data_IF_351328317729
#
_entry.id   IF_351328317729
#
_cell.length_a   1.000
_cell.length_b   1.000
_cell.length_c   1.000
_cell.angle_alpha   90.00
_cell.angle_beta   90.00
_cell.angle_gamma   90.00
#
_symmetry.space_group_name_H-M   'P 1'
#
loop_
_entity.id
_entity.type
_entity.pdbx_description
1 polymer ?
#
# COMPACT_ATOMS: atom_id res chain seq x y z
N UNK A 1 -12.34 60.79 -4.71
CA UNK A 1 -12.71 59.84 -4.74
C UNK A 1 -13.23 58.17 -4.01
N UNK A 2 -13.61 58.69 -3.04
CA UNK A 2 -14.42 57.55 -2.09
C UNK A 2 -15.31 56.50 -2.52
N UNK A 3 -15.63 55.63 -1.92
CA UNK A 3 -16.36 54.93 -2.03
C UNK A 3 -16.30 53.59 -3.25
N UNK A 4 -15.11 52.30 -2.83
CA UNK A 4 -15.58 50.97 -3.06
C UNK A 4 -14.85 50.70 -1.89
N UNK A 5 -15.17 50.49 -0.52
CA UNK A 5 -14.91 49.86 0.80
C UNK A 5 -16.12 49.10 0.26
N UNK A 6 -16.11 47.61 -0.87
CA UNK A 6 -17.38 46.90 -0.19
C UNK A 6 -17.75 46.13 0.94
N UNK A 7 -18.59 45.97 1.42
CA UNK A 7 -18.54 45.23 2.94
C UNK A 7 -19.18 43.62 2.38
N UNK A 8 -17.46 43.32 1.80
CA UNK A 8 -17.53 41.71 1.54
C UNK A 8 -16.90 41.67 2.99
N UNK A 9 -17.52 40.48 3.53
CA UNK A 9 -16.96 39.54 4.52
C UNK A 9 -14.94 39.95 4.31
N UNK A 10 -14.68 40.65 5.25
CA UNK A 10 -13.00 40.49 5.81
C UNK A 10 -12.94 39.12 6.69
N UNK A 11 -12.69 38.57 5.74
CA UNK A 11 -12.05 37.29 6.54
C UNK A 11 -11.04 37.03 6.60
N UNK A 12 -10.30 36.61 7.96
CA UNK A 12 -8.95 36.33 8.42
C UNK A 12 -8.07 35.33 7.55
N UNK A 13 -6.55 35.87 7.14
CA UNK A 13 -5.84 34.96 6.25
C UNK A 13 -5.89 33.84 6.34
N UNK A 14 -5.80 33.20 7.80
CA UNK A 14 -6.21 31.56 8.11
C UNK A 14 -7.55 31.19 7.59
N UNK A 15 -8.57 31.93 8.01
CA UNK A 15 -9.65 31.58 7.59
C UNK A 15 -10.22 31.37 5.46
N UNK A 16 -9.22 32.52 5.07
CA UNK A 16 -9.36 32.62 3.41
C UNK A 16 -8.54 31.23 3.20
N UNK A 17 -7.28 30.83 3.74
CA UNK A 17 -6.34 29.86 3.46
C UNK A 17 -6.89 28.59 3.69
N UNK A 18 -7.79 28.40 4.91
CA UNK A 18 -8.44 27.11 4.95
C UNK A 18 -9.65 26.83 4.62
N UNK A 19 -10.33 28.03 3.86
CA UNK A 19 -11.30 27.86 2.91
C UNK A 19 -11.18 27.28 1.77
N UNK A 20 -9.79 27.64 1.28
CA UNK A 20 -9.31 27.65 -0.14
C UNK A 20 -9.00 25.76 0.28
N UNK A 21 -8.42 25.80 0.70
CA UNK A 21 -7.82 24.48 1.23
C UNK A 21 -8.64 22.90 1.35
N UNK A 22 -9.76 23.59 1.84
CA UNK A 22 -11.51 22.62 2.13
C UNK A 22 -11.88 22.95 0.40
N UNK A 23 -12.24 24.16 0.21
CA UNK A 23 -12.85 23.96 -1.35
C UNK A 23 -11.93 23.30 -3.23
N UNK A 24 -10.72 23.32 -2.56
CA UNK A 24 -10.06 22.49 -3.86
C UNK A 24 -10.20 21.22 -3.25
N UNK A 25 -10.04 20.44 -1.98
CA UNK A 25 -10.05 19.08 -1.61
C UNK A 25 -11.39 18.67 -1.94
N UNK A 26 -12.23 19.99 -1.49
CA UNK A 26 -13.64 19.31 -1.73
C UNK A 26 -13.78 19.23 -3.44
N UNK A 27 -13.68 19.70 -4.12
CA UNK A 27 -13.42 19.73 -5.57
C UNK A 27 -12.84 18.62 -6.26
N UNK A 28 -11.44 18.43 -6.04
CA UNK A 28 -10.91 17.41 -6.18
C UNK A 28 -11.69 16.14 -6.40
N UNK A 29 -12.40 15.76 -4.89
CA UNK A 29 -13.03 14.64 -4.24
C UNK A 29 -14.13 14.83 -5.34
N UNK A 30 -14.79 15.35 -5.49
CA UNK A 30 -15.93 15.41 -6.35
C UNK A 30 -15.50 14.92 -7.60
N UNK A 31 -14.63 16.07 -8.66
CA UNK A 31 -14.08 15.69 -9.38
C UNK A 31 -13.14 14.12 -10.02
N UNK A 32 -12.98 13.50 -8.76
CA UNK A 32 -12.51 11.87 -8.75
C UNK A 32 -13.84 11.15 -8.37
N UNK A 33 -14.77 11.63 -8.06
CA UNK A 33 -16.09 10.78 -8.04
C UNK A 33 -16.35 11.03 -9.75
N UNK A 34 -16.96 12.00 -10.10
CA UNK A 34 -17.56 12.62 -11.37
C UNK A 34 -16.80 11.60 -12.41
N UNK A 35 -15.63 11.73 -12.78
CA UNK A 35 -15.12 11.44 -13.88
C UNK A 35 -14.94 9.75 -13.59
N UNK A 36 -15.08 8.78 -12.90
CA UNK A 36 -15.19 7.53 -12.67
C UNK A 36 -16.56 6.90 -12.80
N UNK A 37 -17.82 7.66 -13.65
CA UNK A 37 -19.18 7.66 -13.66
C UNK A 37 -19.59 7.20 -15.57
N UNK A 38 -18.21 7.54 -15.91
CA UNK A 38 -18.54 8.00 -17.67
C UNK A 38 -19.79 6.46 -18.07
N UNK A 39 -19.01 5.25 -17.62
CA UNK A 39 -19.54 3.98 -17.91
C UNK A 39 -20.95 4.13 -17.32
N UNK A 40 -21.52 4.30 -15.85
CA UNK A 40 -22.60 3.89 -16.10
C UNK A 40 -23.35 5.13 -16.29
N UNK A 41 -23.09 6.58 -16.93
CA UNK A 41 -24.05 7.00 -17.43
C UNK A 41 -23.90 7.06 -19.11
N UNK A 42 -23.61 6.05 -19.54
CA UNK A 42 -23.79 5.99 -20.87
C UNK A 42 -24.74 4.46 -21.03
N UNK A 43 -24.03 3.65 -19.80
CA UNK A 43 -24.62 2.24 -19.98
C UNK A 43 -25.47 1.80 -18.67
N UNK A 44 -25.95 0.90 -18.44
CA UNK A 44 -26.37 0.49 -17.29
C UNK A 44 -25.87 0.64 -15.98
N UNK A 45 -26.27 0.92 -14.77
CA UNK A 45 -25.53 0.44 -13.66
C UNK A 45 -25.02 -1.34 -13.33
N UNK A 46 -24.07 -1.93 -13.84
CA UNK A 46 -24.09 -3.17 -13.86
C UNK A 46 -22.26 -3.58 -13.20
N UNK A 47 -22.08 -4.21 -12.95
CA UNK A 47 -21.09 -4.59 -12.85
C UNK A 47 -19.97 -5.72 -14.22
N UNK A 48 -18.56 -4.71 -14.71
CA UNK A 48 -18.05 -4.64 -15.72
C UNK A 48 -16.99 -5.81 -15.34
N UNK A 49 -16.42 -6.85 -16.70
CA UNK A 49 -15.37 -7.22 -16.32
C UNK A 49 -16.04 -8.56 -15.67
N UNK A 50 -14.51 -9.92 -15.85
CA UNK A 50 -15.05 -10.93 -15.50
C UNK A 50 -14.24 -10.98 -13.88
N UNK A 51 -13.66 -10.49 -13.71
CA UNK A 51 -13.17 -10.59 -12.12
C UNK A 51 -14.13 -10.32 -11.21
N UNK A 52 -14.91 -9.05 -11.14
CA UNK A 52 -15.69 -8.68 -10.40
C UNK A 52 -17.24 -9.19 -10.08
N UNK A 53 -17.08 -10.34 -10.64
CA UNK A 53 -18.85 -10.86 -10.34
C UNK A 53 -18.16 -12.22 -9.36
N UNK A 54 -17.54 -12.59 -9.19
CA UNK A 54 -17.27 -13.29 -7.86
C UNK A 54 -16.88 -12.52 -6.38
N UNK A 55 -16.34 -11.07 -6.45
CA UNK A 55 -16.11 -10.40 -5.65
C UNK A 55 -17.35 -10.34 -5.31
N UNK A 56 -18.51 -9.97 -6.19
CA UNK A 56 -20.15 -9.23 -6.06
C UNK A 56 -21.01 -10.54 -5.52
N UNK A 57 -20.90 -11.86 -6.14
CA UNK A 57 -21.13 -13.05 -4.97
C UNK A 57 -21.11 -13.19 -4.14
N UNK A 58 -19.85 -13.46 -3.81
CA UNK A 58 -19.59 -13.20 -1.86
C UNK A 58 -19.53 -12.26 -1.44
N UNK A 59 -19.81 -11.03 -1.37
CA UNK A 59 -20.03 -9.82 -0.95
C UNK A 59 -21.99 -10.23 -0.87
N UNK A 60 -22.70 -10.22 -1.77
CA UNK A 60 -24.01 -10.70 -1.58
C UNK A 60 -24.55 -11.60 -0.58
N UNK A 61 -23.40 -12.78 -0.61
CA UNK A 61 -23.75 -13.93 0.24
C UNK A 61 -23.15 -13.66 1.86
N UNK A 62 -22.72 -12.65 2.22
CA UNK A 62 -22.21 -12.14 3.13
C UNK A 62 -23.39 -10.86 3.85
N UNK A 63 -23.88 -10.27 2.85
CA UNK A 63 -24.76 -9.34 3.46
C UNK A 63 -26.06 -10.18 3.57
N UNK A 64 -26.51 -11.20 3.09
CA UNK A 64 -27.99 -12.27 3.45
C UNK A 64 -27.44 -13.33 4.37
N UNK A 65 -26.33 -13.78 4.42
CA UNK A 65 -26.10 -14.81 5.68
C UNK A 65 -25.42 -14.40 6.42
N UNK A 66 -24.41 -13.08 6.64
CA UNK A 66 -23.58 -13.18 7.87
C UNK A 66 -22.21 -13.11 7.96
N UNK A 67 -21.55 -12.87 8.65
CA UNK A 67 -20.14 -13.08 8.64
C UNK A 67 -19.91 -14.46 9.48
N UNK A 68 -20.28 -14.99 9.77
CA UNK A 68 -19.63 -16.43 10.09
C UNK A 68 -20.08 -17.53 9.60
N UNK A 69 -21.36 -17.14 8.45
CA UNK A 69 -21.62 -18.48 7.70
C UNK A 69 -20.78 -17.85 6.17
N UNK A 70 -20.24 -16.90 6.12
CA UNK A 70 -19.24 -16.66 5.27
C UNK A 70 -18.22 -16.83 5.75
N UNK A 71 -17.54 -17.21 6.70
CA UNK A 71 -16.28 -17.35 6.97
C UNK A 71 -15.89 -19.19 6.98
N UNK A 72 -17.14 -19.49 6.81
CA UNK A 72 -17.09 -21.29 6.96
C UNK A 72 -17.77 -21.20 5.63
N UNK A 73 -17.81 -20.62 4.56
CA UNK A 73 -18.69 -20.77 3.59
C UNK A 73 -17.46 -21.95 2.02
N UNK A 74 -18.14 -22.97 2.17
CA UNK A 74 -17.61 -24.17 1.50
C UNK A 74 -18.90 -23.98 -0.27
N UNK A 75 -18.46 -23.43 -1.71
CA UNK A 75 -18.89 -23.88 -2.46
C UNK A 75 -18.76 -24.66 -3.56
N UNK A 76 -20.23 -25.54 -3.15
CA UNK A 76 -20.50 -26.39 -3.75
C UNK A 76 -20.39 -26.74 -5.66
N UNK A 77 -20.69 -25.14 -6.13
CA UNK A 77 -21.42 -24.92 -7.64
C UNK A 77 -19.71 -24.30 -8.14
N UNK A 78 -18.68 -24.10 -7.90
CA UNK A 78 -17.41 -23.50 -8.26
C UNK A 78 -16.62 -24.94 -8.54
N UNK A 79 -15.85 -25.19 -9.19
CA UNK A 79 -14.60 -26.12 -9.67
C UNK A 79 -15.27 -27.34 -9.52
N UNK A 80 -16.36 -27.89 -10.04
CA UNK A 80 -16.65 -29.32 -10.13
C UNK A 80 -15.84 -30.24 -10.34
N UNK A 81 -15.30 -31.21 -9.83
CA UNK A 81 -15.88 -32.28 -8.68
C UNK A 81 -15.56 -31.63 -7.78
N UNK A 82 -15.02 -31.04 -7.11
CA UNK A 82 -13.70 -30.75 -6.13
C UNK A 82 -14.84 -29.98 -4.85
N UNK A 83 -15.02 -28.45 -5.63
CA UNK A 83 -15.55 -27.28 -5.30
C UNK A 83 -14.85 -26.44 -4.42
N UNK A 84 -14.82 -25.64 -3.91
CA UNK A 84 -14.42 -24.29 -3.29
C UNK A 84 -14.44 -23.91 -1.52
N UNK A 85 -13.35 -24.09 -0.86
CA UNK A 85 -13.48 -23.17 0.66
C UNK A 85 -13.24 -21.94 0.36
N UNK A 86 -14.78 -21.02 0.35
CA UNK A 86 -14.31 -19.56 0.03
C UNK A 86 -13.45 -18.57 0.97
N UNK A 87 -14.03 -19.21 1.97
CA UNK A 87 -14.12 -17.87 3.38
C UNK A 87 -12.33 -18.31 3.37
N UNK A 88 -11.61 -19.44 3.51
CA UNK A 88 -10.29 -19.38 3.56
C UNK A 88 -9.26 -19.58 2.25
N UNK A 89 -9.93 -18.79 1.16
CA UNK A 89 -8.96 -19.05 0.06
C UNK A 89 -9.41 -17.46 -0.79
N UNK A 90 -9.50 -16.51 0.12
CA UNK A 90 -9.54 -15.24 -0.10
C UNK A 90 -9.26 -14.08 0.67
N UNK A 91 -9.44 -12.65 0.12
CA UNK A 91 -8.96 -11.96 0.83
C UNK A 91 -10.54 -11.19 1.05
N UNK A 92 -10.90 -11.11 1.99
CA UNK A 92 -11.95 -10.61 2.74
C UNK A 92 -12.34 -8.95 2.87
N UNK A 93 -10.98 -8.18 2.89
CA UNK A 93 -11.64 -6.76 2.99
C UNK A 93 -12.33 -6.42 2.26
N UNK A 94 -12.34 -6.24 0.91
CA UNK A 94 -13.71 -5.53 -0.01
C UNK A 94 -14.75 -6.07 0.21
N UNK A 95 -15.22 -7.16 0.41
CA UNK A 95 -16.41 -8.02 0.71
C UNK A 95 -16.83 -7.37 2.21
N UNK A 96 -16.01 -7.23 3.52
CA UNK A 96 -16.70 -6.56 4.50
C UNK A 96 -16.80 -5.62 4.30
N UNK A 97 -16.23 -4.50 3.52
CA UNK A 97 -16.37 -3.18 3.23
C UNK A 97 -17.84 -2.96 2.98
N UNK A 98 -17.76 -3.80 1.89
CA UNK A 98 -19.35 -3.34 1.29
C UNK A 98 -20.76 -3.74 2.39
N UNK A 99 -20.50 -4.89 2.62
CA UNK A 99 -21.41 -5.21 3.80
C UNK A 99 -21.95 -4.16 5.01
N UNK A 100 -20.30 -4.02 5.37
CA UNK A 100 -20.56 -3.08 6.66
C UNK A 100 -20.86 -1.49 5.92
N UNK A 101 -21.03 -0.98 5.01
CA UNK A 101 -21.67 0.45 4.29
C UNK A 101 -23.16 -0.30 3.85
N UNK A 102 -23.50 -1.10 3.21
CA UNK A 102 -25.00 -1.75 3.12
C UNK A 102 -25.39 -1.65 4.27
N UNK A 103 -25.18 -2.33 5.54
CA UNK A 103 -25.78 -2.68 6.72
C UNK A 103 -25.79 -0.73 7.78
N UNK A 104 -24.95 0.00 7.32
CA UNK A 104 -24.51 1.56 7.98
C UNK A 104 -25.94 1.81 7.44
N UNK A 105 -25.80 2.18 5.41
CA UNK A 105 -27.08 2.97 5.11
C UNK A 105 -28.04 2.35 5.60
N UNK A 106 -28.56 1.10 5.40
CA UNK A 106 -29.69 0.12 6.46
C UNK A 106 -30.41 0.92 8.00
N UNK A 107 -29.57 0.70 8.61
CA UNK A 107 -29.43 1.34 9.66
C UNK A 107 -29.88 2.59 9.38
N UNK A 108 -29.92 3.63 8.92
CA UNK A 108 -29.87 4.80 8.55
C UNK A 108 -31.67 5.18 7.86
N UNK A 109 -31.79 3.96 7.66
CA UNK A 109 -33.20 3.72 6.81
C UNK A 109 -33.53 4.35 5.42
N UNK A 110 -31.75 4.48 4.77
CA UNK A 110 -31.82 4.37 3.00
C UNK A 110 -31.81 3.08 2.51
N UNK A 111 -32.76 2.50 2.61
CA UNK A 111 -32.98 0.90 1.03
C UNK A 111 -32.18 1.20 0.26
N UNK A 112 -30.61 1.17 0.10
CA UNK A 112 -30.39 1.09 -1.23
C UNK A 112 -29.97 -0.52 -0.88
N UNK A 113 -29.37 -1.55 -2.55
CA UNK A 113 -29.59 -2.53 -2.91
C UNK A 113 -28.09 -2.98 -2.85
N UNK A 114 -27.64 -3.87 -2.35
CA UNK A 114 -26.45 -4.45 -2.42
C UNK A 114 -25.18 -4.06 -3.69
N UNK A 115 -26.37 -4.55 -4.82
CA UNK A 115 -25.62 -4.10 -6.17
C UNK A 115 -24.81 -2.67 -6.32
N UNK A 116 -25.81 -1.72 -6.16
CA UNK A 116 -25.44 -0.22 -6.01
C UNK A 116 -24.46 0.41 -5.21
N UNK A 117 -24.22 -0.47 -4.14
CA UNK A 117 -23.39 -0.15 -2.76
C UNK A 117 -21.74 -0.76 -3.77
N UNK A 118 -21.45 -1.97 -4.20
CA UNK A 118 -20.79 -2.75 -5.19
C UNK A 118 -20.09 -1.89 -6.18
N UNK A 119 -21.28 -1.44 -7.58
CA UNK A 119 -20.68 -0.49 -8.22
C UNK A 119 -20.15 0.95 -7.90
N UNK A 120 -20.48 1.39 -6.98
CA UNK A 120 -20.52 3.21 -6.71
C UNK A 120 -19.07 2.81 -5.50
N UNK A 121 -18.77 1.71 -5.00
CA UNK A 121 -17.48 1.74 -3.91
C UNK A 121 -16.05 1.87 -4.77
N UNK A 122 -15.82 1.46 -5.46
CA UNK A 122 -14.74 2.07 -6.73
C UNK A 122 -14.69 3.66 -6.44
N UNK A 123 -15.91 4.61 -7.16
CA UNK A 123 -15.56 6.17 -7.09
C UNK A 123 -15.49 6.73 -5.75
N UNK A 124 -16.05 5.96 -4.34
CA UNK A 124 -16.16 6.45 -3.25
C UNK A 124 -14.82 6.25 -2.70
N UNK A 125 -13.85 5.27 -2.54
CA UNK A 125 -12.96 5.24 -2.11
C UNK A 125 -11.72 6.05 -2.83
N UNK A 126 -11.60 6.04 -4.13
CA UNK A 126 -10.96 6.95 -4.86
C UNK A 126 -10.96 8.71 -4.69
N UNK A 127 -12.48 9.05 -4.27
CA UNK A 127 -12.81 10.08 -3.51
C UNK A 127 -11.62 10.22 -1.72
N UNK A 128 -11.83 9.35 -1.52
CA UNK A 128 -11.16 9.19 0.05
C UNK A 128 -9.67 8.75 -0.50
N UNK A 129 -8.88 8.51 -1.66
CA UNK A 129 -7.71 8.55 -2.13
C UNK A 129 -6.86 9.68 -2.41
N UNK A 130 -7.62 11.02 -2.92
CA UNK A 130 -7.62 12.07 -2.99
C UNK A 130 -6.97 13.26 -1.66
N UNK A 131 -7.56 12.11 -0.55
CA UNK A 131 -7.82 13.09 0.64
C UNK A 131 -6.27 12.57 1.15
N UNK A 132 -6.15 11.50 1.21
CA UNK A 132 -5.21 10.49 1.78
C UNK A 132 -3.85 11.28 0.80
N UNK A 133 -3.90 11.20 -0.20
CA UNK A 133 -2.37 12.11 -0.85
C UNK A 133 -2.50 13.21 -0.81
N UNK A 134 -3.33 13.71 -0.34
CA UNK A 134 -2.81 15.32 0.07
C UNK A 134 -2.17 15.57 1.45
N UNK A 135 -2.79 14.27 2.48
CA UNK A 135 -2.29 14.30 3.59
C UNK A 135 -0.65 13.71 3.89
N UNK A 136 -0.37 12.47 2.81
CA UNK A 136 0.52 12.11 2.28
C UNK A 136 2.01 13.10 1.98
N UNK A 137 1.67 13.98 0.71
CA UNK A 137 2.46 14.35 0.34
C UNK A 137 2.46 15.77 1.15
N UNK A 138 1.39 16.29 2.46
CA UNK A 138 1.13 17.08 3.00
C UNK A 138 3.21 17.02 3.59
N UNK A 139 2.72 15.89 4.51
CA UNK A 139 3.56 15.76 4.97
C UNK A 139 5.45 15.93 4.93
N UNK A 140 5.26 15.37 3.33
CA UNK A 140 6.96 15.14 2.64
C UNK A 140 7.09 17.02 2.88
N UNK A 141 6.33 17.98 2.26
CA UNK A 141 7.19 18.88 1.94
C UNK A 141 5.99 20.00 2.09
N UNK A 142 5.00 20.61 1.92
CA UNK A 142 4.01 21.65 1.88
C UNK A 142 2.24 21.40 1.55
N UNK A 143 1.78 22.24 1.69
CA UNK A 143 0.44 22.24 1.38
C UNK A 143 0.02 22.53 0.21
N UNK A 144 0.95 23.12 -0.37
CA UNK A 144 1.16 23.16 -1.99
C UNK A 144 1.07 22.33 -2.63
N UNK A 145 2.19 21.69 -2.78
CA UNK A 145 2.23 19.90 -3.44
C UNK A 145 1.33 19.23 -2.91
N UNK A 146 0.63 19.38 -1.89
CA UNK A 146 -0.15 18.29 -1.22
C UNK A 146 -1.52 18.34 -1.94
N UNK A 147 -1.52 19.73 -2.83
CA UNK A 147 -3.05 19.97 -3.14
C UNK A 147 -3.20 19.44 -4.71
N UNK A 148 -2.17 20.04 -5.15
CA UNK A 148 -1.33 19.60 -6.86
C UNK A 148 -1.07 18.28 -6.57
N UNK A 149 -1.12 17.37 -5.95
CA UNK A 149 -0.84 15.81 -5.47
C UNK A 149 -2.28 15.33 -5.48
N UNK A 150 -2.99 16.14 -5.09
CA UNK A 150 -4.50 15.68 -4.79
C UNK A 150 -5.19 15.74 -6.35
N UNK A 151 -5.26 16.76 -6.63
CA UNK A 151 -5.58 17.16 -7.70
C UNK A 151 -5.65 16.35 -9.24
N UNK A 152 -4.24 16.06 -9.06
CA UNK A 152 -3.45 14.94 -10.33
C UNK A 152 -4.00 13.50 -10.19
N UNK A 153 -4.41 13.21 -8.52
CA UNK A 153 -4.14 11.03 -8.55
C UNK A 153 -5.61 11.61 -8.57
N UNK A 154 -6.82 12.34 -8.69
CA UNK A 154 -7.92 12.18 -8.83
C UNK A 154 -8.55 12.29 -10.37
N UNK A 155 -7.96 13.20 -11.52
CA UNK A 155 -8.09 12.51 -12.95
C UNK A 155 -7.07 11.46 -13.24
N UNK A 156 -6.20 10.98 -12.56
CA UNK A 156 -4.65 10.24 -13.20
C UNK A 156 -5.58 8.94 -14.26
N UNK A 157 -5.00 8.90 -15.34
CA UNK A 157 -5.61 7.54 -16.05
C UNK A 157 -5.37 6.56 -15.64
N UNK A 158 -4.25 6.23 -15.31
CA UNK A 158 -3.56 5.18 -14.47
C UNK A 158 -4.11 4.57 -13.26
N UNK A 159 -4.95 5.79 -12.69
CA UNK A 159 -5.83 5.09 -11.01
C UNK A 159 -7.15 4.76 -12.01
N UNK A 160 -7.73 5.71 -13.37
CA UNK A 160 -9.28 5.83 -13.27
C UNK A 160 -9.44 4.04 -13.81
N UNK A 161 -8.39 3.56 -14.74
CA UNK A 161 -8.78 2.59 -15.77
C UNK A 161 -9.19 1.11 -14.95
N UNK A 162 -8.93 1.15 -12.93
CA UNK A 162 -9.10 -0.02 -12.14
C UNK A 162 -9.82 0.33 -11.18
N UNK A 163 -10.28 1.79 -11.82
CA UNK A 163 -10.97 2.44 -10.33
C UNK A 163 -12.42 3.02 -11.00
N UNK A 164 -12.87 2.35 -11.81
CA UNK A 164 -14.55 2.72 -12.33
C UNK A 164 -15.71 2.62 -12.20
N UNK A 165 -16.70 2.80 -12.06
CA UNK A 165 -17.75 2.44 -11.31
C UNK A 165 -18.27 1.10 -12.34
N UNK A 166 -18.44 0.01 -11.07
CA UNK A 166 -18.75 -0.46 -11.81
C UNK A 166 -17.70 -1.80 -12.09
N UNK A 167 -16.52 -1.67 -12.01
CA UNK A 167 -15.50 -2.00 -11.42
C UNK A 167 -15.24 -2.89 -9.53
N UNK A 168 -15.69 -4.15 -9.11
CA UNK A 168 -16.21 -4.29 -8.11
C UNK A 168 -14.57 -5.23 -7.60
N UNK A 169 -13.49 -4.42 -7.99
CA UNK A 169 -12.10 -5.56 -7.84
C UNK A 169 -11.62 -4.98 -6.28
N UNK A 170 -10.56 -5.50 -6.18
CA UNK A 170 -9.80 -5.56 -4.33
C UNK A 170 -8.89 -4.40 -4.90
N UNK A 171 -8.21 -3.80 -6.16
CA UNK A 171 -7.38 -2.41 -6.69
C UNK A 171 -8.38 -1.63 -6.01
N UNK A 172 -9.89 -1.56 -5.78
CA UNK A 172 -10.32 -0.17 -6.00
C UNK A 172 -10.16 0.31 -4.14
N UNK A 173 -9.97 -0.12 -3.51
CA UNK A 173 -10.01 -0.17 -2.01
C UNK A 173 -8.24 -0.40 -1.70
N UNK A 174 -7.40 -1.49 -2.25
CA UNK A 174 -5.94 -1.41 -1.93
C UNK A 174 -5.11 0.16 -1.87
N UNK A 175 -5.49 0.60 -3.20
CA UNK A 175 -4.49 1.90 -3.28
C UNK A 175 -4.57 3.13 -2.04
N UNK A 176 -6.07 2.90 -2.01
CA UNK A 176 -6.46 3.90 -0.37
C UNK A 176 -5.72 3.32 0.21
N UNK A 177 -5.66 2.08 0.80
CA UNK A 177 -5.06 0.80 2.25
C UNK A 177 -3.20 1.45 2.13
N UNK A 178 -3.05 1.40 1.22
CA UNK A 178 -1.72 1.63 0.49
C UNK A 178 -0.78 2.63 0.84
N UNK A 179 -1.77 4.05 0.75
CA UNK A 179 -1.41 5.28 0.71
C UNK A 179 -1.95 5.69 2.19
N UNK A 180 -2.67 4.89 2.91
CA UNK A 180 -3.17 5.49 4.71
C UNK A 180 -1.96 4.68 4.55
N UNK A 181 -1.54 3.55 4.77
CA UNK A 181 -0.11 2.72 5.42
C UNK A 181 1.00 3.57 5.41
N UNK A 182 1.15 4.20 4.14
CA UNK A 182 2.29 5.09 3.75
C UNK A 182 2.14 6.22 4.83
N UNK A 183 0.93 6.91 5.12
CA UNK A 183 1.00 7.71 5.86
C UNK A 183 1.13 7.79 6.83
N UNK A 184 0.57 6.91 7.90
CA UNK A 184 0.67 6.07 8.88
C UNK A 184 2.41 6.45 9.19
N UNK A 185 2.83 5.75 8.19
CA UNK A 185 4.61 5.33 8.28
C UNK A 185 5.43 6.10 8.62
N UNK A 186 4.96 7.46 7.35
CA UNK A 186 5.92 8.49 7.66
C UNK A 186 5.44 9.47 8.81
N UNK A 187 4.39 9.66 9.34
CA UNK A 187 3.71 10.17 10.28
C UNK A 187 4.63 9.75 12.05
N UNK A 188 4.63 7.81 11.74
CA UNK A 188 5.26 7.19 13.20
C UNK A 188 6.95 7.62 12.81
N UNK A 189 7.21 7.70 11.92
CA UNK A 189 8.80 7.93 11.79
C UNK A 189 9.59 9.40 12.14
N UNK A 190 8.24 10.07 11.51
CA UNK A 190 8.59 11.56 12.17
C UNK A 190 8.23 11.81 13.39
N UNK A 191 7.55 11.69 14.15
CA UNK A 191 7.17 11.58 15.76
C UNK A 191 8.11 10.46 16.57
N UNK A 192 8.00 9.32 16.01
CA UNK A 192 8.45 8.17 16.61
C UNK A 192 7.65 7.95 18.40
N UNK A 193 6.56 8.01 17.74
CA UNK A 193 5.22 7.58 19.13
C UNK A 193 4.73 6.50 18.39
N UNK A 194 4.54 5.46 19.66
CA UNK A 194 4.25 4.10 19.48
C UNK A 194 2.78 4.19 19.02
N UNK A 195 1.97 5.27 19.54
CA UNK A 195 0.34 4.91 19.23
C UNK A 195 0.28 5.42 17.41
N UNK A 196 1.72 6.01 16.40
CA UNK A 196 1.44 6.63 15.28
C UNK A 196 1.49 5.04 14.70
N UNK A 197 2.77 4.31 15.47
CA UNK A 197 3.17 2.92 14.77
C UNK A 197 2.18 1.87 15.04
N UNK A 198 1.41 1.67 15.61
CA UNK A 198 0.10 0.79 15.98
C UNK A 198 -0.69 1.45 15.27
N UNK A 199 -1.08 2.66 15.13
CA UNK A 199 -2.57 3.03 13.64
C UNK A 199 -1.57 2.47 12.51
N UNK A 200 -0.34 2.59 12.24
CA UNK A 200 0.47 1.95 10.49
C UNK A 200 -0.20 0.57 10.77
N UNK A 201 0.24 0.05 11.60
CA UNK A 201 0.11 -1.70 11.81
C UNK A 201 -1.20 -1.87 11.69
N UNK A 202 -2.38 -1.36 12.06
CA UNK A 202 -3.73 -1.53 11.82
C UNK A 202 -4.19 -1.20 10.50
N UNK A 203 -3.54 0.20 10.01
CA UNK A 203 -3.86 0.21 8.30
C UNK A 203 -3.26 -0.70 7.21
N UNK A 204 -2.16 -1.74 7.62
CA UNK A 204 -1.20 -2.81 7.18
C UNK A 204 -2.31 -4.10 7.25
N UNK A 205 -2.63 -4.10 8.52
CA UNK A 205 -3.87 -5.05 8.34
C UNK A 205 -5.10 -4.84 7.47
N UNK A 206 -5.68 -3.93 7.79
CA UNK A 206 -6.73 -3.68 6.42
C UNK A 206 -5.93 -3.42 5.31
N UNK A 207 -5.05 -3.31 4.68
CA UNK A 207 -4.22 -3.68 3.66
C UNK A 207 -3.74 -5.39 3.31
N UNK A 208 -3.84 -5.56 4.10
CA UNK A 208 -3.48 -7.36 4.03
C UNK A 208 -5.16 -8.11 3.71
N UNK A 209 -5.72 -7.71 4.72
CA UNK A 209 -7.51 -7.99 4.22
C UNK A 209 -7.67 -7.92 3.08
N UNK A 210 -7.06 -6.98 2.36
CA UNK A 210 -7.82 -5.94 1.14
C UNK A 210 -7.23 -6.56 0.10
N UNK A 211 -5.96 -7.01 -0.10
CA UNK A 211 -5.03 -6.98 -1.92
C UNK A 211 -3.60 -7.99 -1.43
N UNK A 212 -3.47 -8.72 -2.08
CA UNK A 212 -2.10 -9.18 -1.72
C UNK A 212 -0.83 -8.63 -2.27
N UNK A 213 -0.99 -7.50 -2.69
CA UNK A 213 0.07 -6.10 -2.71
C UNK A 213 0.51 -5.51 -1.41
N UNK A 214 -0.22 -6.64 -0.19
CA UNK A 214 0.59 -6.47 1.25
C UNK A 214 2.26 -6.80 0.97
N UNK A 215 2.30 -7.54 0.25
CA UNK A 215 4.08 -8.14 0.22
C UNK A 215 4.61 -6.82 -0.10
N UNK A 216 4.18 -6.10 -1.19
CA UNK A 216 5.09 -4.84 -1.77
C UNK A 216 5.11 -3.98 -0.43
N UNK A 217 4.21 -3.60 0.29
CA UNK A 217 4.06 -3.06 1.61
C UNK A 217 5.32 -3.75 2.59
N UNK A 218 5.31 -4.71 3.17
CA UNK A 218 6.34 -5.11 4.04
C UNK A 218 7.26 -5.88 3.16
N UNK A 219 7.96 -5.47 2.14
CA UNK A 219 9.39 -5.33 1.43
C UNK A 219 9.87 -3.76 1.55
N UNK A 220 9.03 -2.71 1.08
CA UNK A 220 9.32 -1.65 1.32
C UNK A 220 9.64 -0.72 2.47
N UNK A 221 9.09 -0.95 3.48
CA UNK A 221 9.22 -0.35 4.63
C UNK A 221 10.85 -0.86 5.11
N UNK A 222 10.77 -2.14 5.37
CA UNK A 222 12.20 -2.54 6.22
C UNK A 222 13.48 -2.28 4.92
N UNK A 223 13.63 -1.76 3.54
CA UNK A 223 14.22 -1.19 2.67
C UNK A 223 15.04 -0.18 3.00
N UNK A 224 13.22 0.74 3.13
CA UNK A 224 13.74 2.05 4.02
C UNK A 224 14.26 2.24 5.15
N UNK A 225 14.45 0.94 6.19
CA UNK A 225 14.32 1.13 7.28
C UNK A 225 16.40 1.12 7.35
N UNK A 226 16.44 -0.11 6.10
CA UNK A 226 17.90 -0.68 6.04
C UNK A 226 18.67 0.49 5.44
N UNK A 227 18.05 1.59 4.19
CA UNK A 227 18.98 2.41 3.46
C UNK A 227 18.72 3.35 4.82
N UNK A 228 18.02 3.99 5.74
CA UNK A 228 18.46 4.84 6.58
C UNK A 228 19.63 4.32 7.77
N UNK A 229 19.87 2.80 7.61
CA UNK A 229 21.16 2.74 8.44
C UNK A 229 22.32 2.81 7.87
N UNK A 230 22.44 2.50 6.44
CA UNK A 230 23.17 2.91 5.82
C UNK A 230 23.59 4.18 5.60
N UNK A 231 22.72 5.17 5.54
CA UNK A 231 23.41 6.19 4.98
C UNK A 231 23.84 7.09 6.79
N UNK A 232 23.90 6.52 8.14
CA UNK A 232 23.95 7.04 8.96
C UNK A 232 22.80 8.11 9.75
N UNK A 233 21.31 7.52 9.24
CA UNK A 233 20.32 8.50 9.68
C UNK A 233 19.59 7.72 11.06
N UNK A 234 19.82 6.43 11.02
CA UNK A 234 18.85 5.73 12.36
C UNK A 234 19.25 6.11 13.51
N UNK A 235 17.72 6.42 13.79
CA UNK A 235 17.53 6.97 15.52
C UNK A 235 16.64 6.16 16.24
N UNK A 236 16.32 6.43 17.54
CA UNK A 236 15.39 5.95 18.20
C UNK A 236 13.91 6.00 17.36
N UNK A 237 13.87 6.69 17.16
CA UNK A 237 12.38 7.09 16.47
C UNK A 237 12.23 5.89 15.46
N UNK A 238 13.04 5.65 14.70
CA UNK A 238 12.46 4.78 13.55
C UNK A 238 12.90 3.41 14.02
N UNK A 239 13.47 3.09 15.17
CA UNK A 239 13.16 1.67 16.16
C UNK A 239 12.53 1.62 16.45
N UNK A 240 12.00 2.42 16.95
CA UNK A 240 10.49 2.35 18.35
C UNK A 240 9.64 2.03 16.77
N UNK A 241 9.27 3.05 16.21
CA UNK A 241 8.31 2.84 14.52
C UNK A 241 8.39 1.98 13.83
N UNK A 242 9.64 1.36 13.75
CA UNK A 242 9.39 -0.57 12.77
C UNK A 242 9.01 -1.59 13.69
N UNK A 243 9.83 -1.36 14.66
CA UNK A 243 9.79 -2.77 16.22
C UNK A 243 8.37 -2.73 16.06
N UNK A 244 7.55 -1.99 16.34
CA UNK A 244 6.17 -1.79 17.16
C UNK A 244 5.39 -1.94 15.40
N UNK A 245 5.40 -1.68 14.68
CA UNK A 245 4.90 -2.21 13.48
C UNK A 245 5.05 -3.42 12.69
N UNK A 246 6.55 -4.36 13.10
CA UNK A 246 6.47 -5.69 12.41
C UNK A 246 6.44 -6.48 13.86
N UNK A 247 6.04 -5.76 15.14
CA UNK A 247 5.37 -7.04 15.51
C UNK A 247 4.00 -7.27 15.73
N UNK A 248 3.28 -6.36 15.88
CA UNK A 248 1.81 -6.08 15.49
C UNK A 248 1.31 -6.43 14.24
N UNK A 249 2.10 -5.51 13.48
CA UNK A 249 1.56 -6.13 11.95
C UNK A 249 1.69 -7.36 11.63
N UNK A 250 2.61 -8.12 11.99
CA UNK A 250 3.18 -9.58 11.76
C UNK A 250 1.94 -10.40 12.32
N UNK A 251 1.70 -10.25 13.91
CA UNK A 251 0.78 -10.73 14.31
C UNK A 251 -0.81 -10.34 13.66
N UNK A 252 -1.13 -9.37 13.53
CA UNK A 252 -2.28 -8.65 12.60
C UNK A 252 -2.65 -9.76 11.13
N UNK A 253 -1.31 -9.89 10.71
CA UNK A 253 -1.62 -10.64 9.39
C UNK A 253 -1.79 -11.97 9.03
N UNK A 254 -1.51 -12.64 10.30
CA UNK A 254 -1.58 -13.96 10.35
C UNK A 254 -2.68 -14.19 10.87
N UNK A 255 -3.43 -13.41 11.29
CA UNK A 255 -5.11 -13.49 11.15
C UNK A 255 -6.27 -13.89 10.13
N UNK A 256 -5.31 -12.99 8.80
CA UNK A 256 -6.34 -13.51 8.04
C UNK A 256 -6.19 -14.82 7.50
N UNK A 257 -6.84 -15.91 7.27
CA UNK A 257 -7.28 -17.25 7.05
C UNK A 257 -6.03 -17.91 5.72
N UNK A 258 -6.17 -16.74 4.69
CA UNK A 258 -5.38 -16.88 3.58
C UNK A 258 -3.88 -17.19 3.72
N UNK A 259 -3.91 -15.83 4.27
CA UNK A 259 -1.85 -15.68 5.10
C UNK A 259 -1.66 -16.88 6.40
N UNK A 260 -2.31 -17.23 6.65
CA UNK A 260 -2.08 -17.63 7.91
C UNK A 260 -0.64 -17.50 8.55
N UNK A 261 0.35 -18.54 8.12
CA UNK A 261 1.92 -18.50 8.53
C UNK A 261 3.06 -18.05 7.54
N UNK A 262 2.17 -17.96 6.15
CA UNK A 262 3.38 -17.55 5.43
C UNK A 262 4.08 -16.11 5.51
N UNK A 263 3.93 -15.04 6.75
CA UNK A 263 5.15 -14.16 7.09
C UNK A 263 5.87 -14.64 7.56
N UNK A 264 5.85 -16.08 8.59
CA UNK A 264 6.73 -16.55 8.81
C UNK A 264 7.70 -17.54 8.51
N UNK A 265 7.01 -18.38 7.10
CA UNK A 265 7.65 -19.53 6.00
C UNK A 265 8.08 -18.95 5.32
N UNK A 266 7.40 -18.03 4.99
CA UNK A 266 7.75 -17.61 3.11
C UNK A 266 9.03 -16.61 3.16
N UNK A 267 9.78 -17.13 2.20
CA UNK A 267 10.81 -15.85 1.78
C UNK A 267 10.57 -14.45 1.56
N UNK A 268 9.74 -14.19 1.22
CA UNK A 268 8.73 -13.09 0.96
C UNK A 268 8.63 -12.34 2.01
N UNK A 269 8.73 -12.63 3.00
CA UNK A 269 8.72 -11.79 4.62
C UNK A 269 9.87 -11.90 5.31
N UNK A 270 10.89 -12.72 4.48
CA UNK A 270 12.21 -12.85 5.20
C UNK A 270 13.18 -11.52 5.61
N UNK A 271 12.83 -10.70 4.24
CA UNK A 271 13.23 -8.98 4.47
C UNK A 271 12.95 -8.27 6.20
N UNK A 272 11.50 -8.43 6.10
CA UNK A 272 11.36 -7.59 7.28
C UNK A 272 12.05 -8.33 8.73
N UNK A 273 11.71 -9.77 8.71
CA UNK A 273 12.03 -10.28 10.18
C UNK A 273 13.98 -10.13 9.97
N UNK A 274 14.35 -10.22 8.87
CA UNK A 274 16.46 -9.83 8.65
C UNK A 274 16.28 -8.63 9.49
N UNK A 275 15.31 -7.44 8.63
CA UNK A 275 15.64 -5.93 9.27
C UNK A 275 15.72 -5.24 10.91
N UNK A 276 14.50 -6.64 11.08
CA UNK A 276 13.56 -6.25 12.30
C UNK A 276 15.26 -6.87 13.31
N UNK A 277 15.65 -8.32 13.01
CA UNK A 277 17.05 -8.60 13.60
C UNK A 277 18.21 -8.02 13.75
N UNK A 278 18.16 -7.24 12.65
CA UNK A 278 19.61 -6.17 12.66
C UNK A 278 19.23 -4.97 13.48
N UNK A 279 17.60 -4.13 13.29
CA UNK A 279 17.74 -3.16 14.28
C UNK A 279 17.86 -3.68 15.78
N UNK A 280 17.44 -4.89 16.16
CA UNK A 280 18.37 -5.04 17.17
C UNK A 280 18.87 -4.98 17.65
N UNK A 281 20.42 -6.00 16.57
CA UNK A 281 21.29 -5.75 16.90
C UNK A 281 21.72 -4.47 17.01
N UNK A 282 21.96 -3.50 15.97
CA UNK A 282 22.46 -2.28 15.34
C UNK A 282 22.13 -1.52 17.10
N UNK A 283 20.71 -1.28 17.80
CA UNK A 283 20.62 -0.62 19.09
C UNK A 283 21.55 -1.03 20.36
N UNK A 284 21.35 -2.60 19.95
CA UNK A 284 22.44 -3.32 21.06
C UNK A 284 23.65 -2.50 21.32
N UNK A 285 24.24 -2.29 20.17
CA UNK A 285 25.56 -2.51 20.21
C UNK A 285 25.62 -0.75 20.49
N UNK A 286 25.05 0.23 19.65
CA UNK A 286 25.11 1.17 19.84
C UNK A 286 25.07 1.13 21.90
N UNK A 287 24.18 0.91 22.42
CA UNK A 287 24.18 1.04 23.78
C UNK A 287 25.14 0.46 24.91
N UNK A 288 25.49 -0.95 24.09
CA UNK A 288 26.70 -1.15 24.63
C UNK A 288 27.99 0.11 24.47
N UNK A 289 28.31 0.50 23.12
CA UNK A 289 29.22 1.33 22.97
C UNK A 289 28.96 2.88 23.96
N UNK A 290 27.83 2.97 24.07
CA UNK A 290 27.38 3.96 24.97
C UNK A 290 27.60 3.96 26.48
N UNK A 291 27.91 2.43 26.85
CA UNK A 291 28.19 1.76 28.20
C UNK A 291 29.94 2.01 28.51
N UNK A 292 30.97 1.17 27.85
CA UNK A 292 32.22 0.41 27.84
C UNK A 292 33.01 1.65 27.50
N UNK A 293 34.26 1.97 27.38
CA UNK A 293 35.34 2.26 27.17
C UNK A 293 35.84 1.89 25.72
N UNK A 294 36.35 2.75 24.71
CA UNK A 294 36.47 2.02 23.38
C UNK A 294 37.39 0.89 23.37
N UNK A 295 38.17 0.87 24.22
CA UNK A 295 39.21 -0.26 23.71
C UNK A 295 38.58 -1.59 24.13
N UNK A 296 37.66 -1.56 25.46
CA UNK A 296 36.82 -2.84 25.44
C UNK A 296 35.90 -3.34 24.98
N UNK A 297 35.16 -2.29 24.30
CA UNK A 297 34.14 -2.93 23.36
C UNK A 297 35.32 -3.22 21.85
N UNK A 298 36.19 -2.66 21.48
CA UNK A 298 36.95 -3.60 20.30
C UNK A 298 36.87 -4.92 20.98
N UNK A 299 37.71 -4.95 22.10
CA UNK A 299 37.61 -6.76 22.34
C UNK A 299 36.74 -7.16 22.67
N UNK A 300 35.42 -6.64 23.39
CA UNK A 300 33.85 -7.31 23.09
C UNK A 300 33.34 -7.41 21.68
N UNK A 301 33.81 -6.68 20.79
CA UNK A 301 33.10 -6.67 19.43
C UNK A 301 34.06 -7.35 18.58
N UNK A 302 35.06 -7.97 18.94
CA UNK A 302 36.05 -9.06 18.36
C UNK A 302 35.44 -10.04 18.87
N UNK A 303 35.13 -10.31 19.99
CA UNK A 303 34.87 -11.62 20.59
C UNK A 303 33.47 -12.23 19.95
N UNK A 304 32.41 -11.23 19.84
CA UNK A 304 31.23 -11.24 19.51
C UNK A 304 31.06 -11.50 17.82
N UNK A 305 31.50 -10.71 17.06
CA UNK A 305 32.07 -11.20 15.60
C UNK A 305 32.16 -12.39 15.49
N UNK A 306 33.19 -13.40 15.55
CA UNK A 306 33.88 -14.32 16.06
C UNK A 306 32.95 -15.57 16.17
N UNK A 307 32.08 -15.46 17.61
CA UNK A 307 30.96 -16.25 17.65
C UNK A 307 29.82 -16.29 16.97
N UNK A 308 29.51 -14.71 16.43
CA UNK A 308 28.50 -14.80 15.22
C UNK A 308 28.84 -15.51 14.61
N UNK A 309 30.01 -15.48 13.35
CA UNK A 309 30.19 -16.11 12.51
C UNK A 309 30.60 -17.88 12.26
N UNK A 310 30.95 -17.87 13.91
CA UNK A 310 30.64 -19.57 14.50
C UNK A 310 29.72 -20.31 14.43
N UNK A 311 28.44 -19.35 14.55
CA UNK A 311 27.61 -19.44 15.18
C UNK A 311 26.64 -19.90 13.60
N UNK A 312 26.58 -18.52 12.70
CA UNK A 312 25.97 -18.65 11.13
C UNK A 312 26.55 -19.54 10.32
N UNK A 313 27.85 -19.93 10.54
CA UNK A 313 28.25 -21.20 9.65
C UNK A 313 27.94 -22.62 10.28
N UNK A 314 27.42 -22.72 11.48
CA UNK A 314 26.79 -24.19 12.28
C UNK A 314 25.24 -23.77 11.55
N UNK A 315 24.67 -22.63 11.65
CA UNK A 315 23.05 -22.80 11.48
C UNK A 315 22.90 -22.64 10.25
N UNK A 316 23.64 -22.11 9.31
CA UNK A 316 23.76 -21.89 8.25
C UNK A 316 24.16 -23.27 7.12
N UNK A 317 25.29 -24.33 7.94
CA UNK A 317 25.01 -25.58 7.39
C UNK A 317 23.34 -26.60 8.12
N UNK A 318 23.15 -25.86 8.95
CA UNK A 318 21.78 -27.12 9.21
C UNK A 318 20.81 -26.40 8.43
N UNK A 319 20.67 -25.36 8.03
CA UNK A 319 19.25 -24.80 7.34
C UNK A 319 19.04 -25.18 5.97
N UNK A 320 20.43 -25.26 5.30
CA UNK A 320 21.02 -25.39 4.35
C UNK A 320 21.09 -27.27 3.71
N UNK A 321 20.93 -27.66 4.58
CA UNK A 321 20.68 -29.16 4.73
C UNK A 321 19.23 -29.52 5.27
N UNK A 322 18.47 -28.96 6.03
CA UNK A 322 16.71 -29.35 5.92
C UNK A 322 15.89 -28.75 5.21
N UNK A 323 16.23 -27.66 4.11
CA UNK A 323 15.71 -27.25 2.26
C UNK A 323 13.72 -26.71 3.82
N UNK A 324 14.07 -26.09 4.90
CA UNK A 324 13.01 -26.11 5.64
C UNK A 324 12.56 -24.47 4.71
N UNK A 325 13.68 -23.66 4.37
CA UNK A 325 12.74 -22.34 3.42
C UNK A 325 12.46 -22.73 1.95
N UNK A 326 10.60 -22.59 2.29
CA UNK A 326 10.11 -22.67 1.10
C UNK A 326 10.79 -21.28 -0.01
N UNK A 327 11.18 -22.11 -1.63
CA UNK A 327 11.69 -20.79 -2.21
C UNK A 327 10.20 -20.19 -2.58
N UNK A 328 10.59 -19.09 -2.83
CA UNK A 328 10.05 -17.75 -3.93
C UNK A 328 8.71 -18.30 -4.32
N UNK A 329 7.45 -18.10 -3.96
CA UNK A 329 6.64 -18.08 -4.76
C UNK A 329 6.29 -17.85 -6.50
N UNK A 330 6.25 -18.75 -7.31
CA UNK A 330 6.14 -18.68 -8.40
C UNK A 330 5.79 -17.53 -9.20
N UNK A 331 4.95 -16.64 -9.00
CA UNK A 331 4.60 -14.90 -9.57
C UNK A 331 5.41 -13.64 -8.98
N UNK A 332 6.05 -14.18 -7.73
CA UNK A 332 6.40 -13.04 -7.30
C UNK A 332 8.09 -13.02 -7.99
N UNK A 333 8.50 -14.09 -7.91
CA UNK A 333 9.97 -14.76 -8.82
C UNK A 333 10.17 -14.39 -10.08
N UNK A 334 8.70 -14.28 -10.89
CA UNK A 334 8.26 -13.63 -12.52
C UNK A 334 8.71 -11.72 -12.14
N UNK A 335 8.67 -11.33 -11.04
CA UNK A 335 8.82 -10.36 -10.94
C UNK A 335 10.53 -9.76 -10.62
N UNK A 336 10.81 -10.76 -10.43
CA UNK A 336 12.08 -10.91 -10.54
C UNK A 336 13.05 -10.75 -11.55
N UNK A 337 12.75 -12.24 -12.07
CA UNK A 337 13.11 -12.90 -13.29
C UNK A 337 11.86 -12.37 -14.68
N UNK A 338 11.84 -11.77 -15.75
CA UNK A 338 10.88 -11.85 -15.80
C UNK A 338 10.74 -13.03 -17.33
N UNK A 339 11.47 -14.05 -17.71
CA UNK A 339 12.12 -14.99 -18.79
C UNK A 339 10.73 -16.01 -17.51
N UNK A 340 11.39 -16.26 -16.46
CA UNK A 340 10.75 -17.26 -15.76
C UNK A 340 9.53 -17.72 -16.16
N UNK A 341 8.29 -17.05 -16.06
CA UNK A 341 7.15 -17.16 -16.18
C UNK A 341 7.05 -17.91 -18.03
N UNK A 342 7.38 -17.01 -18.70
CA UNK A 342 6.96 -17.46 -20.39
C UNK A 342 7.86 -19.19 -20.50
N UNK A 343 9.01 -19.36 -19.70
CA UNK A 343 9.45 -20.51 -20.21
C UNK A 343 8.82 -21.56 -19.38
N UNK A 344 8.02 -21.40 -17.71
CA UNK A 344 8.12 -22.35 -16.93
C UNK A 344 6.68 -22.97 -16.43
N UNK A 345 6.00 -21.95 -17.03
CA UNK A 345 4.43 -22.05 -16.23
C UNK A 345 3.81 -20.76 -17.32
N UNK A 346 3.20 -21.49 -18.32
CA UNK A 346 2.50 -20.89 -19.37
C UNK A 346 1.24 -20.26 -18.85
N UNK A 347 0.53 -20.58 -18.08
CA UNK A 347 -0.60 -20.33 -17.45
C UNK A 347 -0.18 -18.82 -16.79
N UNK A 348 0.39 -18.72 -16.16
CA UNK A 348 1.06 -16.98 -15.83
C UNK A 348 1.15 -16.24 -17.28
N UNK A 349 1.74 -16.82 -18.09
CA UNK A 349 1.94 -15.66 -19.48
C UNK A 349 1.34 -15.32 -20.23
N UNK A 350 0.18 -16.67 -20.02
CA UNK A 350 -1.09 -16.55 -21.30
C UNK A 350 -2.26 -15.21 -20.31
N UNK A 351 -1.89 -14.36 -19.35
CA UNK A 351 -2.79 -13.45 -19.13
C UNK A 351 -1.88 -11.79 -19.67
N UNK A 352 -2.86 -11.92 -20.59
CA UNK A 352 -2.54 -10.03 -20.84
C UNK A 352 -1.74 -9.26 -20.09
N UNK A 353 -2.62 -9.03 -19.07
CA UNK A 353 -1.69 -7.81 -17.96
C UNK A 353 -0.29 -8.79 -17.00
N UNK A 354 0.00 -9.39 -17.70
CA UNK A 354 1.44 -9.64 -16.98
C UNK A 354 2.78 -9.42 -18.35
N UNK A 355 2.31 -9.15 -19.15
CA UNK A 355 3.00 -8.51 -20.12
C UNK A 355 3.47 -7.11 -19.69
N UNK A 356 4.70 -7.10 -20.54
CA UNK A 356 5.74 -5.73 -20.37
C UNK A 356 5.22 -4.90 -20.75
N UNK A 357 5.39 -3.57 -19.80
CA UNK A 357 5.01 -2.12 -20.46
C UNK A 357 5.43 -1.60 -21.91
N UNK A 358 4.90 -0.96 -22.54
CA UNK A 358 5.72 -0.37 -23.64
C UNK A 358 5.78 1.11 -23.10
N UNK A 359 6.99 2.35 -23.76
CA UNK A 359 6.77 3.58 -23.23
C UNK A 359 5.23 4.68 -23.55
N UNK A 360 4.43 4.00 -24.74
CA UNK A 360 3.72 4.69 -25.24
C UNK A 360 2.35 4.23 -23.91
N UNK A 361 2.26 3.05 -23.65
CA UNK A 361 1.70 2.58 -22.35
C UNK A 361 1.97 3.39 -21.69
N UNK A 362 2.80 3.98 -20.83
CA UNK A 362 3.72 4.83 -19.79
C UNK A 362 3.04 6.85 -20.13
N UNK A 363 3.30 6.97 -21.09
CA UNK A 363 2.66 8.07 -21.79
C UNK A 363 1.22 7.93 -21.96
N UNK A 364 0.28 7.26 -22.51
CA UNK A 364 -0.82 7.19 -22.16
C UNK A 364 -1.48 7.08 -20.91
N UNK A 365 -1.28 6.97 -19.94
CA UNK A 365 -1.79 7.12 -18.80
C UNK A 365 -1.18 7.61 -17.54
N UNK A 366 0.18 8.52 -17.70
CA UNK A 366 0.45 9.52 -16.80
C UNK A 366 0.54 10.99 -17.67
N UNK A 367 0.65 11.12 -18.79
CA UNK A 367 0.72 11.98 -19.59
C UNK A 367 1.74 12.96 -19.12
N UNK A 368 1.76 14.26 -18.41
CA UNK A 368 2.64 15.19 -18.74
C UNK A 368 3.53 14.51 -16.44
N UNK A 369 2.28 13.92 -16.20
CA UNK A 369 3.67 13.18 -15.07
C UNK A 369 4.63 12.75 -15.27
N UNK A 370 4.86 11.76 -16.24
CA UNK A 370 5.83 11.18 -17.01
C UNK A 370 7.27 12.40 -17.01
N UNK A 371 7.20 13.55 -17.30
CA UNK A 371 7.75 14.46 -17.05
C UNK A 371 8.35 14.90 -15.99
N UNK A 372 7.84 15.55 -14.99
CA UNK A 372 7.65 15.91 -14.08
C UNK A 372 8.37 15.31 -13.21
N UNK A 373 7.99 13.66 -12.76
CA UNK A 373 8.46 12.86 -11.83
C UNK A 373 9.98 13.04 -11.57
N UNK A 374 10.73 12.78 -13.19
CA UNK A 374 12.50 13.38 -13.12
C UNK A 374 12.91 13.87 -11.84
N UNK A 375 12.33 15.43 -12.34
CA UNK A 375 12.30 16.42 -11.82
C UNK A 375 11.62 16.72 -10.20
N UNK A 376 11.05 15.83 -9.50
CA UNK A 376 10.54 15.19 -8.37
C UNK A 376 11.37 14.76 -7.39
N UNK A 377 11.63 13.62 -8.36
CA UNK A 377 12.88 13.21 -7.72
C UNK A 377 14.00 14.16 -7.41
N UNK A 378 14.52 14.84 -8.40
CA UNK A 378 15.47 15.69 -8.25
C UNK A 378 15.53 16.49 -6.95
N UNK A 379 14.36 16.99 -6.88
CA UNK A 379 14.18 17.85 -5.55
C UNK A 379 14.31 17.13 -4.24
N UNK A 380 13.70 16.34 -4.13
CA UNK A 380 13.96 15.02 -3.76
C UNK A 380 15.25 14.61 -2.94
N UNK A 381 16.22 14.45 -3.97
CA UNK A 381 17.60 13.99 -3.76
C UNK A 381 18.21 15.50 -3.41
N UNK A 382 17.92 16.54 -3.65
CA UNK A 382 18.05 17.98 -2.91
C UNK A 382 18.16 18.44 -1.49
N UNK A 383 17.15 17.52 -0.67
CA UNK A 383 16.99 17.41 0.16
C UNK A 383 17.23 16.68 1.36
N UNK A 384 17.39 15.82 1.29
CA UNK A 384 17.71 14.11 1.96
C UNK A 384 16.58 14.44 3.67
N UNK A 385 15.41 14.28 3.42
CA UNK A 385 15.15 13.78 4.99
C UNK A 385 14.29 12.39 5.11
N UNK A 386 14.02 12.19 6.37
CA UNK A 386 13.50 10.67 6.59
C UNK A 386 12.32 10.02 5.54
N UNK A 387 11.57 11.18 5.35
CA UNK A 387 10.72 10.81 4.54
C UNK A 387 10.49 11.08 3.25
N UNK A 388 11.96 11.78 2.60
CA UNK A 388 12.16 11.85 1.07
C UNK A 388 12.82 10.52 0.79
N UNK A 389 13.49 10.06 1.63
CA UNK A 389 14.57 8.54 1.24
C UNK A 389 13.16 7.35 1.30
N UNK A 390 12.11 8.14 1.77
CA UNK A 390 11.06 6.84 1.66
C UNK A 390 10.50 7.09 -0.11
N UNK A 391 10.17 8.20 0.10
CA UNK A 391 9.63 8.66 -1.34
C UNK A 391 10.13 7.89 -2.50
N UNK A 392 11.83 8.39 -2.59
CA UNK A 392 12.80 7.84 -3.34
C UNK A 392 12.80 6.73 -3.66
N UNK A 393 12.71 5.87 -2.57
CA UNK A 393 12.75 4.00 -2.63
C UNK A 393 11.17 3.63 -3.26
N UNK A 394 10.08 4.35 -3.16
CA UNK A 394 9.25 4.01 -3.15
C UNK A 394 8.79 4.31 -4.99
N UNK A 395 9.30 5.46 -5.48
CA UNK A 395 9.16 6.09 -6.51
C UNK A 395 10.16 4.40 -7.40
N UNK A 396 11.28 4.65 -7.31
CA UNK A 396 12.29 3.74 -7.97
C UNK A 396 11.79 2.39 -7.97
N UNK A 397 11.40 1.84 -6.84
CA UNK A 397 10.99 0.43 -7.16
C UNK A 397 9.81 0.22 -7.27
N UNK A 398 8.64 0.75 -7.76
CA UNK A 398 7.68 0.93 -8.25
C UNK A 398 7.64 1.48 -9.59
N UNK A 399 8.65 1.80 -10.46
CA UNK A 399 8.60 2.25 -11.67
C UNK A 399 9.39 1.12 -12.60
N UNK A 400 10.22 0.22 -11.79
CA UNK A 400 11.16 -0.78 -12.22
C UNK A 400 9.58 -2.35 -12.74
N UNK A 401 9.18 -2.10 -11.30
CA UNK A 401 7.62 -3.17 -11.33
C UNK A 401 6.62 -3.19 -12.13
N UNK A 402 6.12 -1.48 -12.73
CA UNK A 402 5.27 -1.03 -13.61
C UNK A 402 6.18 -1.55 -14.84
N UNK A 403 7.68 -1.11 -15.22
CA UNK A 403 8.37 -1.86 -16.06
C UNK A 403 8.31 -3.13 -16.76
N UNK A 404 8.10 -3.95 -15.69
CA UNK A 404 8.07 -5.17 -16.00
C UNK A 404 6.83 -6.00 -16.18
N UNK A 405 5.70 -5.10 -15.34
CA UNK A 405 3.75 -5.46 -16.08
C UNK A 405 3.26 -4.62 -15.67
N UNK A 406 2.59 -4.50 -16.88
CA UNK A 406 1.07 -3.77 -16.81
C UNK A 406 0.43 -3.32 -15.59
N UNK A 407 -0.11 -4.62 -15.10
CA UNK A 407 -1.06 -4.60 -13.73
C UNK A 407 -0.39 -3.71 -12.83
N UNK A 408 0.85 -3.50 -12.80
CA UNK A 408 1.39 -2.53 -11.50
C UNK A 408 1.83 -1.03 -11.84
N UNK A 409 1.13 -0.95 -12.85
CA UNK A 409 1.01 0.52 -13.05
C UNK A 409 -0.04 1.23 -12.33
N UNK A 410 -0.56 0.51 -11.72
CA UNK A 410 -1.51 1.08 -10.98
C UNK A 410 -1.27 1.57 -9.11
N UNK A 411 -0.16 1.14 -9.51
CA UNK A 411 0.91 0.71 -7.91
C UNK A 411 1.59 2.11 -8.06
N UNK A 412 2.36 2.67 -9.52
CA UNK A 412 3.26 3.42 -9.70
C UNK A 412 2.31 4.71 -9.86
N UNK A 413 0.93 4.71 -10.19
CA UNK A 413 0.01 6.26 -10.60
C UNK A 413 0.04 6.97 -8.96
N UNK A 414 0.28 6.61 -7.94
CA UNK A 414 0.58 7.26 -6.89
C UNK A 414 1.45 8.11 -6.27
N UNK A 415 2.48 7.46 -6.56
CA UNK A 415 4.12 7.97 -6.00
C UNK A 415 4.17 9.50 -7.54
N UNK A 416 3.73 8.67 -8.69
CA UNK A 416 4.23 9.58 -9.65
C UNK A 416 3.57 11.34 -9.62
N UNK A 417 2.46 10.94 -8.86
CA UNK A 417 1.36 12.28 -8.88
C UNK A 417 2.40 13.21 -7.57
N UNK A 418 2.68 12.22 -6.29
CA UNK A 418 3.00 12.90 -5.27
C UNK A 418 4.41 13.74 -5.49
N UNK A 419 4.98 13.27 -6.33
CA UNK A 419 6.41 13.54 -6.77
C UNK A 419 6.65 14.78 -7.91
N UNK A 420 5.44 14.43 -8.66
CA UNK A 420 5.24 15.51 -9.64
C UNK A 420 4.37 16.56 -9.24
N UNK A 421 3.85 17.16 -7.93
CA UNK A 421 2.97 17.63 -7.51
C UNK A 421 3.79 18.59 -6.20
#
# INVERSE_FOLDING_TARGET
MTLLKSRGFRMSPEKQETLLKLSILSLAAILSFATRLFSVLRFESVIHEFDPYFNYRTTRFLAEEGFYKFHNWFDDRAWYPLGRIIGGTIYPGLMVTSAILYHLMWLINITIDIRNVCVFLAPFFSSLTTIITYLLTKEVKDTGAGLVAAATIAIVPGYISRSVAGSYDNEAIAIFCMLLTYYMWIKAVKTGSILWATLTAVAYFYMVSSWGGYVFLINLIPIHVLVLMATGRFSHRIYVAYSTLYCVGTVLSMQISFVGFQPVQSSEHMMALGVFGLCQLHCFVDYIRSKMSPEDFQVLFKAVVMATVVLTSIVGGILTVTGKIAPWTGRFYTLLDPSYAKNHIPIIASVSEHQPTSWSSFYFDLQILVFLFPAGLYFCFSKLTDANIFLILYGVTSIYFAGVMVRLMLVLAPVMCILSG
#
